data_IF_000431585741
#
_entry.id   IF_000431585741
#
_cell.length_a   1.000
_cell.length_b   1.000
_cell.length_c   1.000
_cell.angle_alpha   90.00
_cell.angle_beta   90.00
_cell.angle_gamma   90.00
#
_symmetry.space_group_name_H-M   'P 1'
#
loop_
_entity.id
_entity.type
_entity.pdbx_description
1 polymer ?
#
# COMPACT_ATOMS: atom_id res chain seq x y z
N UNK A 1 16.06 12.52 49.47
CA UNK A 1 14.73 11.94 49.13
C UNK A 1 14.31 12.19 48.67
N UNK A 2 13.34 13.44 48.65
CA UNK A 2 12.25 14.23 47.85
C UNK A 2 12.83 14.27 46.17
N UNK A 3 13.40 14.37 46.15
CA UNK A 3 14.46 14.90 44.59
C UNK A 3 14.40 13.57 43.91
N UNK A 4 14.47 11.75 44.52
CA UNK A 4 14.58 11.23 43.44
C UNK A 4 13.05 10.57 43.48
N UNK A 5 12.11 11.09 44.37
CA UNK A 5 10.81 10.38 44.33
C UNK A 5 10.19 11.20 42.81
N UNK A 6 11.03 12.85 42.94
CA UNK A 6 10.33 13.60 42.05
C UNK A 6 10.95 12.90 40.41
N UNK A 7 11.97 12.98 40.41
CA UNK A 7 12.85 11.83 39.44
C UNK A 7 12.17 10.85 38.61
N UNK A 8 11.63 10.34 39.98
CA UNK A 8 11.07 8.60 39.20
C UNK A 8 9.65 9.31 39.06
N UNK A 9 9.07 9.71 39.20
CA UNK A 9 7.53 10.17 39.05
C UNK A 9 7.73 11.09 36.99
N UNK A 10 8.72 11.63 36.97
CA UNK A 10 9.32 12.57 35.97
C UNK A 10 9.61 11.34 34.79
N UNK A 11 10.21 10.21 34.95
CA UNK A 11 10.46 9.36 34.22
C UNK A 11 9.22 8.47 33.93
N UNK A 12 8.77 7.87 34.59
CA UNK A 12 7.56 7.22 34.40
C UNK A 12 6.47 8.06 33.73
N UNK A 13 6.07 9.52 33.71
CA UNK A 13 5.69 10.54 33.29
C UNK A 13 5.96 10.34 31.36
N UNK A 14 7.45 10.47 30.95
CA UNK A 14 8.47 10.71 29.85
C UNK A 14 7.86 9.24 29.29
N UNK A 15 7.82 7.96 30.45
CA UNK A 15 7.73 6.86 29.50
C UNK A 15 6.41 6.92 29.08
N UNK A 16 5.07 7.19 29.52
CA UNK A 16 4.14 7.26 29.12
C UNK A 16 3.64 7.78 28.17
N UNK A 17 4.52 8.91 27.87
CA UNK A 17 4.31 10.16 26.77
C UNK A 17 4.87 9.44 25.69
N UNK A 18 6.26 8.86 25.70
CA UNK A 18 7.10 7.93 24.80
C UNK A 18 6.00 6.87 24.33
N UNK A 19 4.91 6.38 25.14
CA UNK A 19 4.52 4.88 24.48
C UNK A 19 3.33 5.49 23.51
N UNK A 20 2.69 6.53 23.83
CA UNK A 20 1.34 7.02 23.96
C UNK A 20 1.86 7.85 22.31
N UNK A 21 2.55 8.50 22.34
CA UNK A 21 3.36 9.15 20.81
C UNK A 21 3.66 7.57 20.18
N UNK A 22 4.37 7.03 20.38
CA UNK A 22 5.02 5.38 19.20
C UNK A 22 3.29 5.07 19.04
N UNK A 23 2.26 4.80 20.21
CA UNK A 23 1.30 4.20 19.54
C UNK A 23 0.38 4.96 18.85
N UNK A 24 0.46 6.53 18.77
CA UNK A 24 -0.08 7.14 17.76
C UNK A 24 0.41 7.19 16.78
N UNK A 25 1.70 7.09 16.57
CA UNK A 25 2.59 6.79 15.51
C UNK A 25 2.20 5.81 14.81
N UNK A 26 2.19 4.46 15.61
CA UNK A 26 1.58 3.60 15.03
C UNK A 26 0.27 3.23 14.10
N UNK A 27 -0.85 3.73 14.78
CA UNK A 27 -1.68 3.88 14.50
C UNK A 27 -2.37 4.81 13.26
N UNK A 28 -1.72 6.59 13.36
CA UNK A 28 -1.68 6.90 12.10
C UNK A 28 -0.95 6.55 10.75
N UNK A 29 0.51 5.90 10.89
CA UNK A 29 1.36 5.40 10.15
C UNK A 29 0.45 4.32 9.42
N UNK A 30 -0.56 3.22 10.12
CA UNK A 30 -1.16 2.47 9.75
C UNK A 30 -2.75 2.85 8.60
N UNK A 31 -2.53 4.23 8.69
CA UNK A 31 -3.60 4.77 7.76
C UNK A 31 -3.00 6.02 6.47
N UNK A 32 -1.86 6.04 6.92
CA UNK A 32 -0.59 6.54 5.66
C UNK A 32 0.29 5.93 5.00
N UNK A 33 0.78 6.08 3.96
CA UNK A 33 1.87 5.60 3.61
C UNK A 33 3.28 5.28 4.07
N UNK A 34 3.21 5.57 5.04
CA UNK A 34 4.50 5.50 5.94
C UNK A 34 4.94 3.71 6.22
N UNK A 35 3.70 2.95 6.44
CA UNK A 35 4.06 1.15 6.55
C UNK A 35 4.08 0.39 5.30
N UNK A 36 3.74 1.18 3.76
CA UNK A 36 3.67 0.73 2.64
C UNK A 36 5.08 0.63 2.11
N UNK A 37 6.06 1.62 2.31
CA UNK A 37 7.48 1.23 1.96
C UNK A 37 7.89 0.09 2.55
N UNK A 38 7.73 -0.52 3.93
CA UNK A 38 8.40 -1.95 4.42
C UNK A 38 7.84 -3.12 3.25
N UNK A 39 7.03 -3.05 2.91
CA UNK A 39 5.85 -4.15 2.27
C UNK A 39 6.34 -3.93 0.97
N UNK A 40 6.31 -2.27 0.27
CA UNK A 40 7.09 -2.96 -0.93
C UNK A 40 8.51 -3.06 -1.21
N UNK A 41 9.32 -2.60 -0.30
CA UNK A 41 10.85 -3.63 -0.18
C UNK A 41 10.55 -4.81 0.07
N UNK A 42 9.60 -5.72 0.86
CA UNK A 42 9.44 -7.39 0.70
C UNK A 42 8.82 -7.53 -0.11
N UNK A 43 8.16 -6.94 -1.17
CA UNK A 43 7.51 -7.26 -2.25
C UNK A 43 7.95 -6.93 -3.65
N UNK A 44 8.97 -6.03 -4.18
CA UNK A 44 9.69 -5.30 -5.38
C UNK A 44 10.10 -7.04 -6.02
N UNK A 45 10.13 -8.37 -4.81
CA UNK A 45 10.56 -9.23 -6.36
C UNK A 45 9.73 -9.98 -6.95
N UNK A 46 10.09 -9.79 -8.51
CA UNK A 46 9.43 -10.65 -9.14
C UNK A 46 8.20 -9.83 -9.83
N UNK A 47 7.54 -10.56 -10.93
CA UNK A 47 6.54 -10.33 -11.61
C UNK A 47 6.79 -9.11 -12.44
N UNK A 48 6.16 -9.34 -13.93
CA UNK A 48 5.55 -8.65 -14.96
C UNK A 48 4.84 -7.61 -15.00
N UNK A 49 4.84 -6.73 -16.23
CA UNK A 49 3.42 -5.47 -15.97
C UNK A 49 2.87 -6.71 -17.48
N UNK A 50 1.68 -6.72 -17.04
CA UNK A 50 0.33 -7.24 -17.86
C UNK A 50 -0.18 -6.12 -18.44
N UNK A 51 -0.64 -4.95 -17.54
CA UNK A 51 -1.16 -4.10 -18.12
C UNK A 51 -1.57 -2.60 -17.51
N UNK A 52 -1.13 -1.38 -18.45
CA UNK A 52 -1.09 -0.12 -18.10
C UNK A 52 -2.12 0.76 -18.10
N UNK A 53 -2.83 1.44 -17.64
CA UNK A 53 -3.62 2.32 -17.47
C UNK A 53 -3.26 3.82 -16.70
N UNK A 54 -3.30 4.98 -18.25
CA UNK A 54 -2.95 6.19 -17.39
C UNK A 54 -4.31 6.86 -16.77
N UNK A 55 -4.31 7.49 -15.93
CA UNK A 55 -5.33 8.57 -15.09
C UNK A 55 -5.87 9.34 -16.52
N UNK A 56 -7.00 9.50 -15.82
CA UNK A 56 -7.94 10.89 -16.83
C UNK A 56 -6.74 12.27 -17.22
N UNK A 57 -6.42 12.83 -16.01
CA UNK A 57 -5.38 13.72 -16.26
C UNK A 57 -4.17 13.70 -16.60
N UNK A 58 -4.01 12.67 -16.88
CA UNK A 58 -2.49 11.83 -17.30
C UNK A 58 -1.30 12.24 -16.24
N UNK A 59 -1.60 12.13 -14.82
CA UNK A 59 -0.36 12.48 -13.78
C UNK A 59 -0.05 11.36 -13.45
N UNK A 60 -0.50 9.81 -13.78
CA UNK A 60 -0.30 8.65 -13.05
C UNK A 60 -0.56 8.27 -14.15
N UNK A 61 -0.18 6.61 -13.60
CA UNK A 61 -0.15 5.46 -14.45
C UNK A 61 -0.28 4.15 -13.56
N UNK A 62 -1.28 3.15 -13.70
CA UNK A 62 -1.23 2.41 -13.28
C UNK A 62 -1.39 1.02 -13.69
N UNK A 63 0.18 0.58 -13.23
CA UNK A 63 0.72 -0.50 -13.56
C UNK A 63 0.37 -1.96 -13.08
N UNK A 64 -0.10 -2.81 -13.64
CA UNK A 64 -0.36 -4.04 -13.15
C UNK A 64 0.83 -5.07 -13.09
N UNK A 65 1.00 -5.58 -12.32
CA UNK A 65 2.23 -6.70 -12.13
C UNK A 65 1.06 -8.13 -12.16
N UNK A 66 1.39 -9.26 -12.70
CA UNK A 66 1.44 -10.82 -12.57
C UNK A 66 2.87 -11.36 -11.64
N UNK A 67 2.51 -12.24 -10.96
CA UNK A 67 3.72 -12.94 -10.18
C UNK A 67 3.80 -14.39 -11.21
N UNK A 68 4.48 -14.72 -11.26
CA UNK A 68 4.72 -16.22 -12.02
C UNK A 68 4.48 -17.21 -10.30
N UNK A 69 4.04 -18.32 -10.94
CA UNK A 69 3.81 -19.74 -10.06
C UNK A 69 5.41 -19.68 -9.40
N UNK A 70 5.23 -19.94 -8.35
CA UNK A 70 6.55 -20.12 -7.53
C UNK A 70 5.84 -21.69 -6.64
N UNK A 71 6.54 -22.48 -6.90
CA UNK A 71 6.59 -24.11 -5.79
C UNK A 71 5.77 -23.76 -4.49
N UNK A 72 6.05 -22.16 -3.94
CA UNK A 72 5.50 -22.11 -2.65
C UNK A 72 4.29 -20.50 -2.62
N UNK A 73 4.26 -20.04 -3.63
CA UNK A 73 3.33 -18.89 -3.79
C UNK A 73 2.21 -19.31 -4.92
N UNK A 74 1.11 -18.78 -4.93
CA UNK A 74 -0.07 -19.06 -5.80
C UNK A 74 0.22 -17.53 -6.88
N UNK A 75 0.10 -17.63 -8.06
CA UNK A 75 0.29 -16.60 -8.63
C UNK A 75 -0.82 -15.35 -8.59
N UNK A 76 -0.16 -14.08 -8.49
CA UNK A 76 -1.02 -12.67 -7.87
C UNK A 76 -0.60 -11.59 -9.10
N UNK A 77 -1.61 -10.72 -8.24
CA UNK A 77 -1.11 -9.68 -9.29
C UNK A 77 -1.13 -8.36 -7.81
N UNK A 78 -0.36 -7.32 -8.73
CA UNK A 78 -0.09 -6.43 -7.90
C UNK A 78 -1.00 -4.64 -8.97
N UNK A 79 -0.81 -4.19 -7.72
CA UNK A 79 -1.07 -3.10 -8.56
C UNK A 79 -0.69 -1.92 -7.93
N UNK A 80 0.08 -1.00 -8.93
CA UNK A 80 1.01 -0.12 -8.66
C UNK A 80 1.07 1.20 -9.24
N UNK A 81 1.17 2.14 -8.74
CA UNK A 81 0.54 3.51 -8.96
C UNK A 81 1.92 4.22 -9.77
N UNK A 82 2.44 5.13 -10.40
CA UNK A 82 3.89 5.57 -10.97
C UNK A 82 3.26 6.57 -11.65
N UNK A 83 3.39 7.44 -10.57
CA UNK A 83 3.59 9.56 -11.10
C UNK A 83 4.07 9.51 -12.13
N UNK A 84 3.84 10.28 -13.43
CA UNK A 84 4.54 10.69 -14.47
C UNK A 84 5.67 11.65 -14.41
N UNK A 85 5.83 12.30 -13.17
CA UNK A 85 6.30 13.79 -13.12
C UNK A 85 7.81 13.47 -13.01
N UNK A 86 8.61 11.87 -13.48
CA UNK A 86 9.66 11.82 -13.49
C UNK A 86 10.73 12.04 -12.01
N UNK A 87 9.75 12.25 -11.32
CA UNK A 87 10.84 12.49 -9.63
C UNK A 87 9.95 11.36 -8.62
N UNK A 88 9.05 11.43 -8.50
CA UNK A 88 8.60 10.90 -6.97
C UNK A 88 8.19 9.44 -7.49
N UNK A 89 8.69 8.47 -6.71
CA UNK A 89 8.31 7.05 -6.56
C UNK A 89 6.90 6.32 -6.38
N UNK A 90 6.72 5.52 -7.32
CA UNK A 90 5.50 4.63 -7.09
C UNK A 90 5.23 4.13 -6.00
N UNK A 91 4.11 3.97 -6.25
CA UNK A 91 3.88 3.22 -4.92
C UNK A 91 2.99 2.25 -4.82
N UNK A 92 2.29 0.85 -4.06
CA UNK A 92 1.45 -0.20 -4.34
C UNK A 92 0.31 -0.14 -3.83
N UNK A 93 -1.04 -0.16 -4.24
CA UNK A 93 -2.18 -0.05 -3.63
C UNK A 93 -3.33 -0.87 -3.64
N UNK A 94 -2.46 -2.40 -4.61
CA UNK A 94 -3.33 -3.65 -4.42
C UNK A 94 -2.59 -4.82 -4.26
N UNK A 95 -3.10 -5.76 -4.21
CA UNK A 95 -2.37 -7.22 -4.19
C UNK A 95 -3.34 -8.25 -3.95
N UNK A 96 -3.59 -8.70 -5.11
CA UNK A 96 -4.69 -9.73 -5.30
C UNK A 96 -3.78 -11.46 -5.38
N UNK A 97 -4.23 -12.23 -4.37
CA UNK A 97 -3.80 -13.90 -4.07
C UNK A 97 -4.28 -14.24 -4.28
N UNK A 98 -5.53 -14.46 -4.94
CA UNK A 98 -6.70 -15.18 -4.83
C UNK A 98 -6.81 -15.15 -6.37
N UNK A 99 -5.77 -15.96 -6.99
CA UNK A 99 -5.97 -16.16 -8.93
C UNK A 99 -7.32 -16.91 -9.00
N UNK A 100 -8.05 -17.82 -8.71
CA UNK A 100 -8.73 -18.38 -8.86
C UNK A 100 -10.11 -17.82 -9.03
N UNK A 101 -10.51 -16.20 -8.07
CA UNK A 101 -11.16 -15.42 -8.21
C UNK A 101 -11.46 -14.90 -9.32
N UNK A 102 -10.07 -14.68 -10.09
CA UNK A 102 -9.50 -13.25 -10.97
C UNK A 102 -9.40 -14.63 -12.41
N UNK A 103 -10.70 -14.77 -13.37
CA UNK A 103 -10.06 -15.39 -14.26
C UNK A 103 -9.61 -14.49 -15.43
N UNK A 104 -8.35 -14.24 -15.43
CA UNK A 104 -7.26 -13.36 -16.05
C UNK A 104 -7.32 -13.70 -17.85
N UNK A 105 -8.16 -14.55 -18.19
CA UNK A 105 -8.07 -15.16 -19.56
C UNK A 105 -8.91 -13.98 -20.37
N UNK A 106 -10.10 -13.56 -20.20
CA UNK A 106 -10.77 -12.38 -20.59
C UNK A 106 -11.12 -11.16 -20.08
N UNK A 107 -11.14 -11.53 -18.71
CA UNK A 107 -11.94 -10.78 -17.19
C UNK A 107 -11.17 -9.75 -17.01
N UNK A 108 -10.09 -9.69 -17.49
CA UNK A 108 -9.05 -8.63 -16.45
C UNK A 108 -9.35 -7.41 -16.69
N UNK A 109 -10.64 -7.21 -17.74
CA UNK A 109 -10.83 -5.37 -18.33
C UNK A 109 -11.38 -4.66 -16.72
N UNK A 110 -10.98 -5.06 -15.54
CA UNK A 110 -11.90 -4.41 -14.29
C UNK A 110 -11.23 -3.56 -13.62
N UNK A 111 -9.74 -2.93 -14.21
CA UNK A 111 -9.22 -1.90 -13.79
C UNK A 111 -9.66 -0.64 -14.03
N UNK A 112 -10.35 0.25 -13.71
CA UNK A 112 -10.59 1.28 -14.15
C UNK A 112 -10.31 2.76 -13.71
N UNK A 113 -9.43 3.67 -14.13
CA UNK A 113 -9.82 4.84 -13.16
C UNK A 113 -11.31 5.36 -13.18
N UNK A 114 -11.96 6.11 -11.70
CA UNK A 114 -13.14 6.76 -11.60
C UNK A 114 -12.92 8.16 -11.90
N UNK A 115 -11.74 8.19 -11.47
CA UNK A 115 -11.52 10.29 -11.10
C UNK A 115 -9.87 9.75 -11.63
N UNK A 116 -9.48 11.23 -11.35
CA UNK A 116 -7.82 11.31 -10.99
C UNK A 116 -7.13 10.74 -10.20
N UNK A 117 -7.95 10.91 -9.00
CA UNK A 117 -7.30 10.05 -7.69
C UNK A 117 -7.52 8.56 -7.57
N UNK A 118 -9.18 8.13 -8.05
CA UNK A 118 -9.78 6.72 -7.76
C UNK A 118 -9.80 6.22 -9.03
N UNK A 119 -9.71 4.15 -8.14
CA UNK A 119 -9.66 3.23 -9.41
C UNK A 119 -10.18 2.70 -9.06
N UNK A 120 -10.79 1.68 -9.92
CA UNK A 120 -11.76 0.66 -9.54
C UNK A 120 -11.33 -0.72 -9.89
N UNK A 121 -11.11 -1.92 -8.91
CA UNK A 121 -10.73 -3.15 -9.52
C UNK A 121 -12.01 -4.51 -9.12
N UNK A 122 -12.18 -4.56 -9.76
CA UNK A 122 -13.40 -5.48 -9.51
C UNK A 122 -14.35 -5.26 -8.16
N UNK A 123 -15.23 -3.88 -8.72
CA UNK A 123 -15.85 -3.05 -8.11
C UNK A 123 -14.98 -2.80 -6.59
N UNK A 124 -13.80 -3.15 -6.14
CA UNK A 124 -13.68 -2.31 -4.85
C UNK A 124 -12.76 -1.02 -5.45
N UNK A 125 -13.60 -0.07 -5.08
CA UNK A 125 -13.11 1.50 -5.46
C UNK A 125 -11.89 1.90 -4.18
N UNK A 126 -10.75 2.34 -4.85
CA UNK A 126 -9.62 2.51 -3.95
C UNK A 126 -9.08 3.95 -4.24
N UNK A 127 -9.18 4.90 -3.31
CA UNK A 127 -8.17 6.20 -3.05
C UNK A 127 -6.76 5.68 -3.32
N UNK A 128 -6.17 5.99 -4.27
CA UNK A 128 -4.20 5.52 -5.03
C UNK A 128 -3.71 6.36 -3.62
N UNK A 129 -3.97 7.67 -3.07
CA UNK A 129 -3.20 8.13 -1.79
C UNK A 129 -3.61 7.76 -0.29
N UNK A 130 -4.75 7.00 -0.11
CA UNK A 130 -4.87 7.01 1.25
C UNK A 130 -5.25 5.10 1.59
N UNK A 131 -5.64 4.78 0.23
CA UNK A 131 -6.16 3.25 0.42
C UNK A 131 -5.58 2.22 -0.30
N UNK A 132 -4.90 0.80 0.44
CA UNK A 132 -4.44 -0.15 -0.30
C UNK A 132 -5.20 -1.11 0.49
N UNK A 133 -5.63 -2.42 -0.79
CA UNK A 133 -6.36 -3.83 -0.87
C UNK A 133 -5.11 -4.72 -0.73
N UNK A 134 -5.75 -5.53 0.29
CA UNK A 134 -5.07 -7.32 0.07
C UNK A 134 -6.05 -8.48 0.25
N UNK A 135 -6.43 -9.05 -0.55
CA UNK A 135 -7.17 -10.10 -0.46
C UNK A 135 -6.76 -11.45 0.49
#
# INVERSE_FOLDING_TARGET
>A
MKARKILKKVGILLAIVLIVSAANFIIFGAQTRMFQLPFELATRRGGHVIASYDSPDGQYRADVYQYDETSMSRVGLRVRIEPKDGKSAGWNVAYLYNYELYNFGDNYHELRWVDNDTISINNIVLDIHHMTYSD
#
